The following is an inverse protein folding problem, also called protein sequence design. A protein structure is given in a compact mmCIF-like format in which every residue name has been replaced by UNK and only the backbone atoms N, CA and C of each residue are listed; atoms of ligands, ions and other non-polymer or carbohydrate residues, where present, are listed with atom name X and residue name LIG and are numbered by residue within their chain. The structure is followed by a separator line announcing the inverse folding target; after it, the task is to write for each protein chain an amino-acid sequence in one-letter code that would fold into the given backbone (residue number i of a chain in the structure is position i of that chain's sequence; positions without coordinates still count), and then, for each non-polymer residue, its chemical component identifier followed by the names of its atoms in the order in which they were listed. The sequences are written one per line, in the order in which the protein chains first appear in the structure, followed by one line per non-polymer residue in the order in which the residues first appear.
data_IF_201383703107
#
_entry.id   IF_201383703107
#
_cell.length_a   1.000
_cell.length_b   1.000
_cell.length_c   1.000
_cell.angle_alpha   90.00
_cell.angle_beta   90.00
_cell.angle_gamma   90.00
#
_symmetry.space_group_name_H-M   'P 1'
#
loop_
_entity.id
_entity.type
_entity.pdbx_description
1 polymer ?
#
# COMPACT_ATOMS: atom_id res chain seq x y z
N UNK A 1 -7.79 12.67 14.17
CA UNK A 1 -7.45 11.71 12.82
C UNK A 1 -6.06 11.30 13.60
N UNK A 2 -5.79 9.70 13.95
CA UNK A 2 -4.01 9.99 14.16
C UNK A 2 -3.42 9.85 12.85
N UNK A 3 -2.11 10.70 13.52
CA UNK A 3 -1.10 10.82 12.25
C UNK A 3 -0.74 9.82 11.96
N UNK A 4 -0.83 9.28 10.43
CA UNK A 4 -0.37 8.20 9.74
C UNK A 4 1.47 8.45 9.66
N UNK A 5 2.32 7.78 10.88
CA UNK A 5 3.93 7.99 10.47
C UNK A 5 3.85 6.75 9.63
N UNK A 6 4.94 6.86 8.64
CA UNK A 6 5.73 5.74 7.68
C UNK A 6 5.83 4.83 8.99
N UNK A 7 6.26 3.73 8.45
CA UNK A 7 6.50 2.43 8.99
C UNK A 7 8.45 2.44 8.00
N UNK A 8 9.39 1.84 9.17
CA UNK A 8 10.50 1.78 8.94
C UNK A 8 10.30 0.41 8.36
N UNK A 9 11.74 0.01 7.65
CA UNK A 9 11.68 -1.43 7.17
C UNK A 9 11.39 -2.27 8.16
N UNK A 10 12.22 -1.82 9.70
CA UNK A 10 12.22 -2.86 10.40
C UNK A 10 10.85 -3.02 11.44
N UNK A 11 9.96 -2.15 11.08
CA UNK A 11 8.48 -2.05 11.38
C UNK A 11 7.76 -2.96 10.99
N UNK A 12 8.01 -2.47 9.24
CA UNK A 12 6.99 -3.22 8.27
C UNK A 12 7.15 -4.98 8.35
N UNK A 13 8.53 -5.15 8.05
CA UNK A 13 9.08 -6.60 8.53
C UNK A 13 8.23 -6.98 10.21
N UNK A 14 7.77 -6.96 11.08
CA UNK A 14 7.36 -6.92 12.02
C UNK A 14 5.87 -6.59 12.20
N UNK A 15 5.14 -5.84 11.45
CA UNK A 15 4.02 -5.48 11.67
C UNK A 15 2.79 -6.62 11.61
N UNK A 16 2.13 -6.93 11.87
CA UNK A 16 1.05 -8.49 12.15
C UNK A 16 0.40 -8.10 10.74
N UNK A 17 -0.36 -7.04 10.17
CA UNK A 17 -0.87 -7.18 8.59
C UNK A 17 -0.27 -7.45 7.71
N UNK A 18 0.84 -6.99 7.31
CA UNK A 18 2.05 -6.96 6.51
C UNK A 18 2.44 -8.21 6.77
N UNK A 19 3.00 -9.22 7.41
CA UNK A 19 3.33 -10.31 7.78
C UNK A 19 2.20 -11.72 7.72
N UNK A 20 1.09 -11.31 7.85
CA UNK A 20 -0.51 -11.77 7.22
C UNK A 20 -0.35 -12.06 5.57
N UNK A 21 -0.49 -10.96 5.08
CA UNK A 21 -0.13 -10.88 3.25
C UNK A 21 1.19 -11.31 3.54
N UNK A 22 2.33 -11.38 3.66
CA UNK A 22 3.39 -11.98 3.13
C UNK A 22 3.26 -13.69 3.40
N UNK A 23 2.76 -13.94 4.37
CA UNK A 23 2.21 -15.26 4.65
C UNK A 23 1.50 -15.84 3.26
N UNK A 24 0.13 -15.04 3.18
CA UNK A 24 -0.91 -15.57 2.13
C UNK A 24 -0.13 -15.72 0.66
N UNK A 25 0.94 -14.89 0.54
CA UNK A 25 1.72 -15.19 -1.01
C UNK A 25 2.55 -15.65 -0.56
N UNK A 26 3.08 -16.51 0.24
CA UNK A 26 4.18 -17.06 0.25
C UNK A 26 5.56 -16.75 0.11
N UNK A 27 5.69 -15.04 1.09
CA UNK A 27 6.93 -14.48 0.62
C UNK A 27 7.85 -14.67 2.24
N UNK A 28 8.92 -14.82 2.08
CA UNK A 28 10.05 -14.98 3.08
C UNK A 28 9.88 -13.80 3.98
N UNK A 29 9.69 -13.26 5.20
CA UNK A 29 10.03 -12.32 6.00
C UNK A 29 11.49 -11.60 5.60
N UNK A 30 12.80 -12.27 5.42
CA UNK A 30 14.20 -12.36 5.80
C UNK A 30 14.68 -12.08 4.11
N UNK A 31 13.67 -12.53 3.21
CA UNK A 31 14.18 -12.00 1.79
C UNK A 31 13.32 -10.71 1.40
N UNK A 32 12.24 -9.88 2.12
CA UNK A 32 11.48 -8.86 2.08
C UNK A 32 12.33 -7.91 2.37
N UNK A 33 12.59 -8.41 3.72
CA UNK A 33 13.63 -6.98 4.59
C UNK A 33 14.99 -7.01 3.15
N UNK A 34 15.87 -7.82 3.36
CA UNK A 34 16.75 -7.89 1.78
C UNK A 34 16.38 -7.14 0.59
N UNK A 35 15.61 -7.37 0.41
CA UNK A 35 14.75 -6.61 -1.17
C UNK A 35 14.85 -5.16 -0.84
N UNK A 36 14.14 -4.95 0.48
CA UNK A 36 13.65 -3.52 0.93
C UNK A 36 15.35 -2.81 1.13
N UNK A 37 15.95 -2.94 1.87
CA UNK A 37 17.10 -2.72 2.54
C UNK A 37 18.10 -2.13 1.02
N UNK A 38 17.87 -3.32 -0.50
CA UNK A 38 18.68 -3.36 -1.36
C UNK A 38 18.54 -2.27 -2.29
N UNK A 39 17.28 -1.73 -1.94
CA UNK A 39 16.17 -1.23 -2.70
C UNK A 39 16.67 0.60 -2.16
N UNK A 40 16.60 0.40 -0.69
CA UNK A 40 16.86 1.83 -0.02
C UNK A 40 18.01 2.02 -0.36
N UNK A 41 19.06 0.93 -0.34
CA UNK A 41 20.93 1.34 -0.88
C UNK A 41 21.20 2.04 -2.11
N UNK A 42 19.66 1.28 -3.13
CA UNK A 42 19.97 2.26 -4.59
C UNK A 42 19.65 3.31 -4.70
N UNK A 43 18.46 3.67 -3.42
CA UNK A 43 17.89 4.87 -3.55
C UNK A 43 18.86 6.22 -2.90
N UNK A 44 20.05 5.55 -2.43
CA UNK A 44 21.01 6.40 -1.74
C UNK A 44 22.40 7.12 -3.06
N UNK A 45 22.17 6.16 -4.29
CA UNK A 45 22.90 6.27 -5.11
C UNK A 45 22.43 7.46 -6.42
N UNK A 46 21.49 7.62 -6.38
CA UNK A 46 20.10 8.46 -7.49
C UNK A 46 19.28 8.97 -6.58
N UNK A 47 19.01 10.38 -6.81
CA UNK A 47 17.74 11.29 -6.71
C UNK A 47 17.54 11.74 -5.07
N UNK A 48 16.96 13.46 -5.07
CA UNK A 48 16.61 13.53 -4.06
C UNK A 48 15.79 13.17 -2.86
N UNK A 49 15.69 13.14 -1.57
CA UNK A 49 15.07 13.17 -0.43
C UNK A 49 14.14 13.65 -0.98
N UNK A 50 12.64 12.84 -1.64
CA UNK A 50 11.08 12.90 -1.27
C UNK A 50 10.42 13.49 -0.05
N UNK A 51 11.35 14.88 0.45
CA UNK A 51 10.49 15.25 1.51
C UNK A 51 9.70 16.64 -0.02
N UNK A 52 8.89 15.99 0.34
CA UNK A 52 6.97 16.96 -0.47
C UNK A 52 6.45 15.85 -0.24
N UNK A 53 5.66 16.06 1.25
CA UNK A 53 3.93 15.61 1.44
C UNK A 53 3.55 16.74 2.43
N UNK A 54 4.09 17.97 1.86
CA UNK A 54 3.43 19.28 2.55
C UNK A 54 2.68 20.04 0.98
N UNK A 55 1.82 19.98 0.97
CA UNK A 55 1.11 20.75 -0.12
C UNK A 55 0.68 20.41 -1.83
N UNK A 56 -0.53 19.90 -2.05
CA UNK A 56 -0.89 20.04 -3.53
C UNK A 56 -2.45 19.98 -3.03
N UNK A 57 -3.34 21.21 -3.14
CA UNK A 57 -4.15 21.47 -3.14
C UNK A 57 -4.81 21.40 -4.93
N UNK A 58 -6.20 20.92 -4.94
CA UNK A 58 -7.09 21.04 -5.79
C UNK A 58 -7.17 20.73 -6.84
N UNK A 59 -7.53 19.47 -7.15
CA UNK A 59 -8.16 19.62 -8.47
C UNK A 59 -7.44 18.90 -10.00
N UNK A 60 -8.75 18.13 -10.66
CA UNK A 60 -8.79 17.58 -12.15
C UNK A 60 -7.29 16.65 -12.40
N UNK A 61 -8.03 15.52 -12.50
CA UNK A 61 -7.78 14.65 -13.45
C UNK A 61 -8.40 12.67 -13.27
N UNK A 62 -9.46 12.84 -12.49
CA UNK A 62 -9.88 11.29 -12.57
C UNK A 62 -11.47 12.08 -13.52
N UNK A 63 -10.95 11.48 -14.40
CA UNK A 63 -12.54 11.05 -15.25
C UNK A 63 -12.40 10.71 -16.38
N UNK A 64 -11.35 9.37 -16.44
CA UNK A 64 -12.14 8.34 -18.00
C UNK A 64 -12.00 6.69 -17.46
N UNK A 65 -11.89 6.58 -16.21
CA UNK A 65 -11.87 4.85 -16.33
C UNK A 65 -13.14 4.56 -15.76
N UNK A 66 -13.65 5.29 -14.90
CA UNK A 66 -14.79 4.51 -13.95
C UNK A 66 -16.31 3.74 -14.93
N UNK A 67 -16.25 3.92 -16.07
CA UNK A 67 -17.70 3.63 -17.06
C UNK A 67 -17.63 2.01 -17.02
N UNK A 68 -16.97 1.31 -17.05
CA UNK A 68 -17.02 -0.36 -17.57
C UNK A 68 -17.35 -0.89 -16.25
N UNK A 69 -17.44 -1.16 -15.30
CA UNK A 69 -17.76 -1.82 -14.12
C UNK A 69 -18.85 -1.88 -13.50
N UNK A 70 -19.70 -1.18 -13.69
CA UNK A 70 -20.80 -0.47 -13.33
C UNK A 70 -22.25 -1.62 -13.84
N UNK A 71 -22.21 -2.79 -14.39
CA UNK A 71 -23.35 -3.25 -14.78
C UNK A 71 -23.81 -5.06 -14.29
N UNK A 72 -22.98 -5.43 -13.40
CA UNK A 72 -23.57 -6.82 -13.04
C UNK A 72 -24.00 -7.40 -11.72
N UNK A 73 -24.11 -6.39 -11.19
CA UNK A 73 -24.66 -7.04 -9.28
C UNK A 73 -25.61 -5.72 -9.03
N UNK A 74 -27.02 -5.59 -9.69
CA UNK A 74 -28.15 -4.83 -8.65
C UNK A 74 -28.79 -6.43 -8.50
N UNK A 75 -29.41 -6.53 -7.28
CA UNK A 75 -30.35 -7.51 -7.11
C UNK A 75 -29.34 -8.60 -6.23
N UNK A 76 -29.37 -8.58 -5.02
CA UNK A 76 -30.07 -8.51 -4.18
C UNK A 76 -30.15 -10.06 -2.90
N UNK A 77 -29.56 -9.99 -1.70
CA UNK A 77 -30.19 -10.39 -0.94
C UNK A 77 -29.43 -11.69 -0.68
N UNK A 78 -29.12 -12.57 0.70
CA UNK A 78 -29.65 -12.24 1.72
C UNK A 78 -28.67 -12.55 3.05
N UNK A 79 -28.78 -12.13 4.01
CA UNK A 79 -28.38 -13.01 5.69
C UNK A 79 -27.52 -13.89 5.58
N UNK A 80 -26.60 -14.57 6.61
CA UNK A 80 -27.18 -15.03 7.95
C UNK A 80 -25.91 -15.10 8.60
N UNK A 81 -25.61 -14.74 9.74
CA UNK A 81 -24.88 -14.88 10.86
C UNK A 81 -23.67 -15.57 11.01
N UNK A 82 -22.44 -15.52 11.57
CA UNK A 82 -21.85 -15.56 13.01
C UNK A 82 -20.95 -14.39 13.06
#
# INVERSE_FOLDING_TARGET
MPQRRDLTIDEAVRDPMIRLVMKADGVDPRAFETMLRRLAGTQRGDVPLLRSSEEFGRGQRLSRVATAFGRARAAGEACVSW
#
